data_IF_536344503813
#
_entry.id   IF_536344503813
#
_cell.length_a   1.000
_cell.length_b   1.000
_cell.length_c   1.000
_cell.angle_alpha   90.00
_cell.angle_beta   90.00
_cell.angle_gamma   90.00
#
_symmetry.space_group_name_H-M   'P 1'
#
loop_
_entity.id
_entity.type
_entity.pdbx_description
1 polymer ?
#
# COMPACT_ATOMS: atom_id res chain seq x y z
N UNK A 1 1.87 -16.02 -5.31
CA UNK A 1 3.13 -16.16 -5.47
C UNK A 1 3.76 -17.01 -4.30
N UNK A 2 4.77 -17.99 -5.54
CA UNK A 2 5.51 -19.03 -4.07
C UNK A 2 6.93 -18.34 -3.41
N UNK A 3 7.52 -18.92 -2.27
CA UNK A 3 8.37 -18.11 -1.58
C UNK A 3 9.80 -18.13 -2.72
N UNK A 4 10.16 -18.35 -3.47
CA UNK A 4 10.98 -18.03 -4.15
C UNK A 4 10.57 -17.06 -5.52
N UNK A 5 9.59 -17.17 -6.23
CA UNK A 5 9.08 -15.73 -6.90
C UNK A 5 9.20 -14.92 -6.09
N UNK A 6 8.71 -14.82 -5.25
CA UNK A 6 8.35 -13.43 -4.21
C UNK A 6 9.73 -12.94 -3.41
N UNK A 7 10.57 -14.04 -2.83
CA UNK A 7 11.66 -13.39 -2.91
C UNK A 7 12.78 -12.60 -3.42
N UNK A 8 12.73 -13.15 -4.97
CA UNK A 8 13.15 -12.74 -6.83
C UNK A 8 13.04 -11.14 -6.79
N UNK A 9 11.00 -10.91 -6.38
CA UNK A 9 10.46 -10.26 -6.60
C UNK A 9 11.02 -8.97 -5.39
N UNK A 10 10.97 -8.75 -4.52
CA UNK A 10 11.73 -7.75 -3.52
C UNK A 10 12.89 -7.65 -3.58
N UNK A 11 13.93 -9.02 -4.07
CA UNK A 11 15.10 -8.56 -4.08
C UNK A 11 15.16 -7.61 -5.56
N UNK A 12 14.40 -7.77 -6.29
CA UNK A 12 14.88 -6.45 -7.37
C UNK A 12 13.64 -5.49 -7.52
N UNK A 13 12.86 -5.45 -6.40
CA UNK A 13 12.34 -4.18 -6.40
C UNK A 13 13.41 -3.14 -5.81
N UNK A 14 14.12 -3.56 -4.74
CA UNK A 14 15.16 -3.03 -3.50
C UNK A 14 16.32 -2.42 -4.39
N UNK A 15 16.52 -3.11 -5.63
CA UNK A 15 18.17 -2.84 -6.30
C UNK A 15 17.63 -1.68 -7.49
N UNK A 16 16.17 -1.94 -8.01
CA UNK A 16 15.64 -1.42 -9.01
C UNK A 16 15.34 0.12 -8.33
N UNK A 17 16.36 0.89 -9.63
CA UNK A 17 16.35 2.58 -9.39
C UNK A 17 15.43 2.92 -9.73
N UNK A 18 14.72 2.83 -10.60
CA UNK A 18 13.82 3.47 -11.36
C UNK A 18 12.09 3.05 -10.86
N UNK A 19 11.53 4.34 -10.38
CA UNK A 19 9.97 4.29 -10.09
C UNK A 19 8.87 3.36 -11.13
N UNK A 20 9.35 4.00 -12.55
CA UNK A 20 8.27 3.17 -13.41
C UNK A 20 8.39 2.08 -13.31
N UNK A 21 9.68 1.25 -13.08
CA UNK A 21 10.04 -0.26 -13.63
C UNK A 21 9.67 -0.95 -12.29
N UNK A 22 9.83 -0.22 -11.38
CA UNK A 22 9.38 -0.95 -9.99
C UNK A 22 7.64 -1.09 -10.13
N UNK A 23 7.11 0.26 -10.41
CA UNK A 23 5.70 -0.33 -10.53
C UNK A 23 5.21 -1.54 -11.78
N UNK A 24 5.81 -1.19 -12.26
CA UNK A 24 5.49 -1.85 -13.14
C UNK A 24 5.99 -3.82 -13.19
N UNK A 25 6.93 -3.76 -12.57
CA UNK A 25 7.54 -5.15 -12.32
C UNK A 25 6.08 -5.15 -10.97
N UNK A 26 5.63 -4.58 -10.00
CA UNK A 26 4.69 -5.03 -9.21
C UNK A 26 3.62 -5.03 -9.27
N UNK A 27 3.24 -4.26 -11.13
CA UNK A 27 1.89 -5.39 -11.73
C UNK A 27 1.96 -6.16 -12.09
N UNK A 28 3.10 -6.40 -12.86
CA UNK A 28 3.47 -7.31 -13.64
C UNK A 28 3.49 -9.16 -13.39
N UNK A 29 3.97 -9.08 -11.70
CA UNK A 29 4.01 -10.17 -10.53
C UNK A 29 3.25 -9.79 -9.94
N UNK A 30 2.27 -9.10 -9.14
CA UNK A 30 1.28 -9.39 -8.02
C UNK A 30 0.03 -9.70 -8.85
N UNK A 31 -0.52 -10.14 -8.26
CA UNK A 31 -1.89 -11.01 -9.05
C UNK A 31 -2.90 -10.70 -8.09
N UNK A 32 -2.70 -10.59 -7.02
CA UNK A 32 -3.86 -10.58 -5.67
C UNK A 32 -3.84 -9.33 -4.95
N UNK A 33 -4.18 -8.80 -4.16
CA UNK A 33 -4.23 -7.68 -2.88
C UNK A 33 -3.55 -8.60 -2.00
N UNK A 34 -3.61 -9.37 -1.51
CA UNK A 34 -2.86 -9.80 -0.32
C UNK A 34 -1.77 -9.99 -0.59
N UNK A 35 -0.96 -10.21 -1.90
CA UNK A 35 0.32 -10.14 -2.56
C UNK A 35 0.32 -8.96 -2.54
N UNK A 36 -0.04 -8.13 -2.94
CA UNK A 36 -0.05 -6.51 -2.88
C UNK A 36 0.37 -5.83 -1.60
N UNK A 37 -0.17 -6.51 -0.66
CA UNK A 37 0.25 -5.63 0.76
C UNK A 37 1.08 -6.02 1.38
N UNK A 38 1.92 -7.57 1.05
CA UNK A 38 2.91 -8.13 1.55
C UNK A 38 3.96 -7.58 0.76
N UNK A 39 4.14 -6.97 -0.31
CA UNK A 39 4.90 -6.23 -1.29
C UNK A 39 4.69 -4.69 -0.46
N UNK A 40 3.51 -4.39 -0.10
CA UNK A 40 3.79 -2.82 0.23
C UNK A 40 4.56 -2.92 1.45
N UNK A 41 4.51 -3.53 2.29
CA UNK A 41 5.64 -3.49 3.36
C UNK A 41 7.17 -4.01 3.26
N UNK A 42 7.49 -4.98 2.47
CA UNK A 42 8.83 -5.46 2.12
C UNK A 42 9.64 -4.82 1.30
N UNK A 43 8.81 -4.45 0.24
CA UNK A 43 9.64 -3.44 -0.81
C UNK A 43 10.22 -1.78 -0.35
N UNK A 44 10.25 -1.22 0.38
CA UNK A 44 10.72 -0.14 1.03
C UNK A 44 10.59 0.95 0.18
N UNK A 45 9.25 0.83 -0.57
CA UNK A 45 9.28 1.82 -1.69
C UNK A 45 8.74 3.39 -0.62
N UNK A 46 10.05 4.38 -1.22
CA UNK A 46 9.31 5.51 -0.81
C UNK A 46 8.09 6.33 -1.05
N UNK A 47 7.95 7.60 -0.19
CA UNK A 47 6.23 7.82 0.03
C UNK A 47 6.06 8.23 -1.20
N UNK A 48 6.31 8.53 -2.99
CA UNK A 48 6.54 8.97 -3.86
C UNK A 48 5.92 7.92 -4.45
N UNK A 49 6.81 6.70 -4.52
CA UNK A 49 6.85 5.61 -5.34
C UNK A 49 4.98 4.75 -5.06
N UNK A 50 4.63 5.18 -3.61
CA UNK A 50 3.90 4.61 -2.52
C UNK A 50 2.61 5.31 -3.34
N UNK A 51 2.63 6.21 -3.29
CA UNK A 51 1.34 7.60 -3.79
C UNK A 51 1.25 6.86 -5.45
N UNK A 52 2.37 7.33 -6.09
CA UNK A 52 2.09 6.30 -7.39
C UNK A 52 1.59 5.34 -7.99
N UNK A 53 1.88 3.86 -6.72
CA UNK A 53 0.95 3.11 -6.81
C UNK A 53 -0.88 3.05 -6.07
N UNK A 54 -0.79 3.39 -5.01
CA UNK A 54 -2.07 3.93 -4.70
C UNK A 54 -3.22 4.77 -5.48
N UNK A 55 -2.50 5.27 -6.58
CA UNK A 55 -3.45 6.08 -7.45
C UNK A 55 -3.42 5.13 -8.64
N UNK A 56 -3.47 3.76 -8.98
CA UNK A 56 -3.47 2.69 -9.88
C UNK A 56 -4.50 1.49 -8.81
N UNK A 57 -5.20 2.08 -8.06
CA UNK A 57 -5.94 1.47 -6.83
C UNK A 57 -7.26 2.25 -6.91
N UNK A 58 -8.20 1.37 -7.46
CA UNK A 58 -9.84 1.72 -7.32
C UNK A 58 -10.61 2.42 -5.44
N UNK A 59 -11.34 2.68 -5.45
CA UNK A 59 -12.18 2.84 -4.38
C UNK A 59 -12.27 1.74 -3.13
N UNK A 60 -12.45 0.74 -3.60
CA UNK A 60 -12.64 -0.81 -3.00
C UNK A 60 -11.19 -1.29 -2.24
N UNK A 61 -10.35 -1.34 -3.22
CA UNK A 61 -8.69 -1.63 -3.08
C UNK A 61 -8.37 -0.73 -1.64
N UNK A 62 -8.44 0.26 -1.86
CA UNK A 62 -8.10 2.06 -0.86
C UNK A 62 -9.11 1.56 0.40
N UNK A 63 -10.50 1.04 0.17
CA UNK A 63 -11.10 0.80 1.20
C UNK A 63 -10.63 -0.23 2.16
N UNK A 64 -10.49 -1.00 1.51
CA UNK A 64 -9.53 -2.82 1.84
C UNK A 64 -7.85 -1.83 2.67
N UNK A 65 -7.42 -1.65 2.03
CA UNK A 65 -6.09 -1.20 2.81
C UNK A 65 -6.27 -0.15 4.09
N UNK A 66 -7.26 0.74 3.90
CA UNK A 66 -7.61 1.09 5.30
C UNK A 66 -7.84 0.47 6.41
N UNK A 67 -8.73 -0.38 5.58
CA UNK A 67 -9.31 -1.64 6.51
C UNK A 67 -8.48 -2.28 7.50
N UNK A 68 -7.07 -2.89 6.73
CA UNK A 68 -6.15 -3.74 7.38
C UNK A 68 -4.80 -2.82 7.97
N UNK A 69 -4.93 -1.46 7.35
CA UNK A 69 -3.94 -0.42 8.03
C UNK A 69 -4.83 0.64 8.70
N UNK A 70 -4.83 0.69 9.71
CA UNK A 70 -5.76 1.57 10.18
C UNK A 70 -4.87 2.70 10.88
N UNK A 71 -4.79 4.15 10.00
CA UNK A 71 -4.29 5.51 10.63
C UNK A 71 -4.50 6.47 11.47
N UNK A 72 -5.77 5.88 11.58
CA UNK A 72 -6.66 6.47 12.59
C UNK A 72 -7.07 5.31 13.77
N UNK A 73 -6.07 4.89 14.34
CA UNK A 73 -6.00 3.66 15.61
C UNK A 73 -5.68 4.22 16.93
N UNK A 74 -6.18 3.84 17.87
CA UNK A 74 -5.54 4.29 19.29
C UNK A 74 -4.43 3.36 19.59
N UNK A 75 -3.90 2.54 18.81
CA UNK A 75 -2.89 1.67 18.78
C UNK A 75 -1.53 2.73 18.40
N UNK A 76 -0.43 2.55 19.59
CA UNK A 76 0.51 3.73 19.84
C UNK A 76 1.65 3.09 19.21
N UNK A 77 2.42 4.20 17.79
CA UNK A 77 3.27 3.73 16.78
C UNK A 77 4.45 2.67 17.98
N UNK A 78 4.90 2.63 18.95
CA UNK A 78 5.40 1.85 19.41
C UNK A 78 5.67 0.11 19.43
N UNK A 79 4.03 0.55 18.94
CA UNK A 79 3.39 -1.39 19.27
C UNK A 79 3.24 -1.80 17.37
N UNK A 80 3.96 -1.09 16.25
CA UNK A 80 3.72 -1.26 15.26
C UNK A 80 5.49 -1.47 14.59
N UNK A 81 5.49 -2.32 13.52
CA UNK A 81 6.84 -2.69 12.78
C UNK A 81 7.34 -0.92 12.34
N UNK A 82 8.35 -0.77 11.98
CA UNK A 82 8.55 0.43 11.18
C UNK A 82 7.90 0.71 10.07
N UNK A 83 7.85 -0.80 9.24
CA UNK A 83 7.40 -0.71 7.83
C UNK A 83 5.64 -0.60 7.60
N UNK A 84 4.65 -1.04 8.75
CA UNK A 84 3.73 -0.74 9.20
C UNK A 84 3.57 0.51 9.76
N UNK A 85 4.36 1.54 10.53
CA UNK A 85 4.06 2.94 10.69
C UNK A 85 3.94 3.58 9.09
N UNK A 86 5.07 3.43 8.48
CA UNK A 86 5.33 4.10 6.93
C UNK A 86 3.96 3.65 6.16
N UNK A 87 3.69 2.42 6.30
CA UNK A 87 2.50 2.13 4.93
C UNK A 87 1.18 3.04 5.79
N UNK A 88 1.21 3.51 7.18
CA UNK A 88 -0.16 4.00 7.31
C UNK A 88 0.34 5.20 7.36
N UNK A 89 1.32 6.18 7.61
CA UNK A 89 2.01 7.29 7.29
C UNK A 89 1.53 8.27 5.72
N UNK A 90 1.84 6.98 4.68
CA UNK A 90 1.57 7.02 3.34
C UNK A 90 0.37 6.99 2.96
N UNK A 91 -0.16 6.25 3.78
CA UNK A 91 -1.45 6.21 3.22
C UNK A 91 -2.52 7.27 4.05
N UNK A 92 -1.95 7.69 5.14
CA UNK A 92 -2.99 9.09 5.88
C UNK A 92 -2.49 9.93 4.40
N UNK A 93 -1.21 10.39 4.16
CA UNK A 93 -0.80 11.50 3.83
C UNK A 93 -1.76 11.48 1.44
N UNK A 94 -1.39 9.98 1.59
CA UNK A 94 -2.08 9.58 -0.05
C UNK A 94 -3.55 10.68 0.43
N UNK A 95 -4.24 10.04 1.40
CA UNK A 95 -5.77 9.99 1.37
C UNK A 95 -5.83 11.54 1.88
N UNK A 96 -5.56 12.30 2.47
CA UNK A 96 -5.17 13.91 2.79
C UNK A 96 -5.16 14.38 1.18
N UNK A 97 -4.38 14.21 -0.05
CA UNK A 97 -4.25 14.86 -1.42
C UNK A 97 -5.54 14.76 -1.90
N UNK A 98 -6.38 13.32 -1.92
CA UNK A 98 -7.25 12.94 -2.65
C UNK A 98 -8.41 13.96 -2.55
N UNK A 99 -9.52 14.38 -3.24
CA UNK A 99 -10.55 15.63 -2.91
C UNK A 99 -11.30 14.41 -2.14
N UNK A 100 -11.63 15.42 -1.27
CA UNK A 100 -12.71 15.61 -0.04
C UNK A 100 -14.00 14.36 0.01
N UNK A 101 -14.64 14.52 -1.31
CA UNK A 101 -15.80 13.44 -2.06
C UNK A 101 -15.53 12.33 -2.13
N UNK A 102 -14.04 11.98 -3.07
CA UNK A 102 -13.82 10.69 -3.15
C UNK A 102 -12.78 10.09 -1.87
N UNK A 103 -12.29 10.73 -1.03
CA UNK A 103 -11.83 10.57 0.53
C UNK A 103 -13.28 10.04 1.10
N UNK A 104 -14.00 10.80 1.65
CA UNK A 104 -15.40 10.26 2.25
C UNK A 104 -15.97 8.72 1.68
N UNK A 105 -16.03 8.72 0.16
CA UNK A 105 -16.68 7.70 -0.54
C UNK A 105 -15.92 6.28 0.06
N UNK A 106 -14.50 6.56 -0.36
CA UNK A 106 -13.73 5.44 0.26
C UNK A 106 -13.76 4.96 2.13
N UNK A 107 -13.57 6.12 2.55
CA UNK A 107 -13.99 5.89 4.13
C UNK A 107 -15.31 4.85 4.13
N UNK A 108 -16.24 5.32 3.61
CA UNK A 108 -17.64 4.87 3.73
C UNK A 108 -17.83 3.55 3.51
N UNK A 109 -17.01 2.71 2.38
CA UNK A 109 -16.72 1.97 1.99
C UNK A 109 -15.92 0.84 3.17
N UNK A 110 -14.88 1.63 3.53
CA UNK A 110 -13.80 0.85 4.23
C UNK A 110 -14.82 0.13 5.96
N UNK A 111 -15.91 0.89 6.01
CA UNK A 111 -16.62 0.72 6.78
C UNK A 111 -17.33 -0.47 7.37
N UNK A 112 -17.79 -0.44 5.49
CA UNK A 112 -18.82 -1.38 5.32
C UNK A 112 -18.04 -2.44 4.67
N UNK A 113 -17.12 -2.69 4.21
CA UNK A 113 -16.30 -4.04 4.33
C UNK A 113 -16.02 -5.02 5.30
N UNK A 114 -16.61 -6.52 4.86
CA UNK A 114 -16.75 -7.45 6.24
C UNK A 114 -15.16 -7.93 6.75
#
# INVERSE_FOLDING_TARGET
MDDEEYRELIEELIECRYTSDKLKLIKDKVKSFDELEDVLLDAQLNEEEFNLLLNTLGDVELAAMIKRHPFESDIQAVDLSEEEQAVRLYLKNYMNRISNCRREKILQIAKHLV
#
